data_IF_513343303506
#
_entry.id   IF_513343303506
#
_cell.length_a   1.000
_cell.length_b   1.000
_cell.length_c   1.000
_cell.angle_alpha   90.00
_cell.angle_beta   90.00
_cell.angle_gamma   90.00
#
_symmetry.space_group_name_H-M   'P 1'
#
loop_
_entity.id
_entity.type
_entity.pdbx_description
1 polymer ?
#
# COMPACT_ATOMS: atom_id res chain seq x y z
N UNK A 1 -7.04 -40.10 -29.51
CA UNK A 1 -6.26 -39.42 -28.58
C UNK A 1 -6.47 -37.73 -28.23
N UNK A 2 -6.48 -37.79 -27.23
CA UNK A 2 -7.00 -36.58 -27.27
C UNK A 2 -5.59 -36.02 -26.84
N UNK A 3 -4.57 -35.24 -27.49
CA UNK A 3 -3.43 -34.14 -26.74
C UNK A 3 -3.88 -33.39 -25.38
N UNK A 4 -3.42 -34.09 -24.37
CA UNK A 4 -3.38 -33.40 -23.11
C UNK A 4 -2.42 -32.14 -23.73
N UNK A 5 -3.62 -30.67 -23.12
CA UNK A 5 -2.62 -29.40 -23.36
C UNK A 5 -1.79 -29.59 -22.54
N UNK A 6 -0.80 -29.61 -22.46
CA UNK A 6 0.43 -29.54 -21.77
C UNK A 6 0.71 -27.96 -21.12
N UNK A 7 -0.05 -27.56 -20.18
CA UNK A 7 -0.33 -26.10 -19.21
C UNK A 7 1.33 -26.05 -18.52
N UNK A 8 2.19 -25.29 -19.35
CA UNK A 8 3.68 -25.27 -18.94
C UNK A 8 3.10 -24.71 -17.22
N UNK A 9 2.32 -23.86 -16.72
CA UNK A 9 1.88 -23.57 -15.50
C UNK A 9 0.92 -23.86 -14.59
N UNK A 10 0.62 -25.18 -15.11
CA UNK A 10 -0.50 -26.36 -14.51
C UNK A 10 0.20 -26.67 -13.01
N UNK A 11 1.59 -26.73 -12.91
CA UNK A 11 2.21 -26.70 -11.85
C UNK A 11 3.21 -25.53 -11.59
N UNK A 12 2.88 -24.54 -11.19
CA UNK A 12 3.99 -23.72 -10.75
C UNK A 12 5.37 -23.82 -9.58
N UNK A 13 6.47 -23.84 -10.20
CA UNK A 13 7.73 -23.93 -9.47
C UNK A 13 8.51 -23.17 -9.45
N UNK A 14 9.20 -23.40 -7.71
CA UNK A 14 9.88 -21.84 -7.58
C UNK A 14 10.95 -21.61 -8.67
N UNK A 15 11.47 -21.95 -9.64
CA UNK A 15 12.02 -22.07 -10.65
C UNK A 15 11.51 -21.05 -11.67
N UNK A 16 10.12 -21.17 -11.68
CA UNK A 16 9.35 -20.22 -12.32
C UNK A 16 9.31 -19.10 -11.77
N UNK A 17 9.34 -19.01 -10.36
CA UNK A 17 9.09 -18.06 -9.70
C UNK A 17 10.26 -16.80 -9.41
N UNK A 18 11.22 -17.87 -9.17
CA UNK A 18 13.09 -16.95 -9.40
C UNK A 18 12.92 -16.40 -10.76
N UNK A 19 12.57 -16.97 -11.91
CA UNK A 19 12.76 -16.51 -13.48
C UNK A 19 11.81 -15.21 -14.10
N UNK A 20 10.88 -14.97 -13.12
CA UNK A 20 10.00 -13.73 -13.33
C UNK A 20 10.65 -13.01 -12.19
N UNK A 21 10.40 -13.36 -11.34
CA UNK A 21 10.90 -12.24 -9.83
C UNK A 21 12.68 -11.73 -9.90
N UNK A 22 13.53 -12.30 -10.26
CA UNK A 22 14.43 -11.70 -10.72
C UNK A 22 14.62 -10.10 -11.76
N UNK A 23 13.92 -11.07 -12.89
CA UNK A 23 13.67 -9.92 -13.95
C UNK A 23 12.93 -8.85 -13.15
N UNK A 24 12.20 -8.85 -12.39
CA UNK A 24 11.26 -7.80 -11.97
C UNK A 24 12.43 -6.70 -10.86
N UNK A 25 13.14 -7.51 -10.50
CA UNK A 25 13.69 -6.81 -8.86
C UNK A 25 14.89 -6.00 -9.81
N UNK A 26 15.59 -6.74 -10.77
CA UNK A 26 16.97 -6.01 -12.01
C UNK A 26 16.51 -4.56 -12.32
N UNK A 27 15.09 -4.47 -12.17
CA UNK A 27 14.63 -3.31 -13.00
C UNK A 27 14.57 -2.49 -11.75
N UNK A 28 15.76 -1.38 -12.21
CA UNK A 28 15.58 -0.32 -10.83
C UNK A 28 14.20 0.73 -10.87
N UNK A 29 13.08 0.62 -9.88
CA UNK A 29 12.33 1.25 -9.93
C UNK A 29 12.02 2.14 -8.49
N UNK A 30 12.70 2.39 -8.03
CA UNK A 30 12.96 3.26 -7.09
C UNK A 30 12.88 4.80 -6.87
N UNK A 31 11.78 5.24 -5.79
CA UNK A 31 11.42 6.04 -5.33
C UNK A 31 12.54 7.52 -5.06
N UNK A 32 12.86 8.50 -5.75
CA UNK A 32 11.93 9.54 -6.23
C UNK A 32 11.85 9.07 -8.13
N UNK A 33 12.49 9.04 -8.75
CA UNK A 33 13.13 8.67 -10.24
C UNK A 33 11.81 7.51 -10.65
N UNK A 34 11.28 6.71 -9.83
CA UNK A 34 10.48 5.58 -10.11
C UNK A 34 11.03 4.58 -11.97
N UNK A 35 10.31 4.68 -12.58
CA UNK A 35 11.02 3.45 -13.90
C UNK A 35 9.83 2.65 -14.23
N UNK A 36 8.53 2.52 -13.56
CA UNK A 36 7.64 1.62 -13.17
C UNK A 36 6.78 1.66 -15.01
N UNK A 37 7.16 2.35 -16.01
CA UNK A 37 6.86 2.44 -17.27
C UNK A 37 7.36 1.60 -17.51
N UNK A 38 9.17 1.24 -17.39
CA UNK A 38 9.99 0.05 -18.21
C UNK A 38 9.65 -1.17 -17.63
N UNK A 39 9.14 -1.18 -16.39
CA UNK A 39 9.17 -2.18 -14.98
C UNK A 39 7.61 -2.82 -16.45
N UNK A 40 6.72 -2.59 -16.66
CA UNK A 40 5.38 -2.37 -17.54
C UNK A 40 5.64 -2.82 -18.81
N UNK A 41 6.95 -2.42 -19.27
CA UNK A 41 7.16 -2.90 -21.01
C UNK A 41 7.39 -4.47 -20.54
N UNK A 42 8.83 -4.64 -19.73
CA UNK A 42 9.22 -6.00 -19.11
C UNK A 42 8.21 -7.06 -19.17
N UNK A 43 7.26 -6.74 -18.13
CA UNK A 43 5.60 -7.63 -17.95
C UNK A 43 5.26 -7.67 -19.31
N UNK A 44 5.05 -6.72 -20.18
CA UNK A 44 4.37 -7.38 -21.28
C UNK A 44 5.32 -7.99 -22.31
N UNK A 45 6.90 -8.23 -22.29
CA UNK A 45 7.54 -8.63 -23.04
C UNK A 45 7.30 -10.16 -22.28
N UNK A 46 7.10 -10.41 -21.16
CA UNK A 46 6.74 -12.01 -20.76
C UNK A 46 5.26 -12.43 -21.11
N UNK A 47 4.69 -11.73 -21.71
CA UNK A 47 3.46 -12.56 -21.94
C UNK A 47 3.14 -12.11 -23.27
N UNK A 48 1.97 -13.09 -23.72
CA UNK A 48 1.65 -13.37 -25.33
C UNK A 48 1.58 -11.69 -26.07
N UNK A 49 1.95 -11.38 -27.40
CA UNK A 49 0.99 -11.02 -28.06
C UNK A 49 0.12 -10.39 -27.94
N UNK A 50 -0.72 -11.16 -28.29
CA UNK A 50 -2.64 -10.77 -28.48
C UNK A 50 -3.30 -10.42 -27.08
N UNK A 51 -2.91 -10.11 -25.95
CA UNK A 51 -3.14 -10.02 -25.05
C UNK A 51 -4.10 -8.26 -24.82
N UNK A 52 -4.80 -8.53 -24.14
CA UNK A 52 -5.74 -7.06 -23.87
C UNK A 52 -5.26 -6.70 -22.33
N UNK A 53 -5.00 -5.10 -22.67
CA UNK A 53 -4.01 -4.46 -21.69
C UNK A 53 -4.00 -2.74 -22.15
N UNK A 54 -3.79 -2.30 -20.90
CA UNK A 54 -4.19 -0.66 -21.09
C UNK A 54 -2.74 -0.31 -20.30
N UNK A 55 -2.17 0.74 -20.44
CA UNK A 55 -0.93 1.34 -20.43
C UNK A 55 -1.32 2.64 -19.80
N UNK A 56 -1.60 3.18 -18.42
CA UNK A 56 -1.73 4.94 -18.08
C UNK A 56 -0.72 4.73 -17.28
N UNK A 57 -0.11 6.35 -18.30
CA UNK A 57 0.99 7.14 -17.88
C UNK A 57 0.91 8.24 -17.22
N UNK A 58 1.98 8.05 -16.12
CA UNK A 58 1.35 9.15 -15.01
C UNK A 58 2.31 10.77 -15.14
N UNK A 59 3.72 9.71 -15.85
CA UNK A 59 4.78 10.98 -16.22
C UNK A 59 5.99 10.23 -16.98
N UNK A 60 6.82 10.59 -17.26
CA UNK A 60 7.94 10.29 -18.29
C UNK A 60 8.30 9.02 -18.33
N UNK A 61 8.33 8.30 -16.70
CA UNK A 61 8.83 6.95 -16.76
C UNK A 61 7.92 6.10 -15.69
N UNK A 62 6.81 7.31 -15.38
CA UNK A 62 6.01 6.38 -14.57
C UNK A 62 4.44 5.70 -15.71
N UNK A 63 4.59 4.65 -15.15
CA UNK A 63 3.39 4.13 -15.38
C UNK A 63 2.47 3.30 -14.69
N UNK A 64 0.76 3.28 -15.08
CA UNK A 64 0.34 1.59 -14.41
C UNK A 64 0.18 0.85 -15.56
N UNK A 65 0.05 -0.54 -15.49
CA UNK A 65 -0.60 -0.88 -16.35
C UNK A 65 -1.58 -2.62 -16.07
N UNK A 66 -2.75 -2.51 -16.65
CA UNK A 66 -4.17 -2.99 -16.58
C UNK A 66 -3.96 -4.41 -17.98
N UNK A 67 -3.90 -5.51 -17.20
CA UNK A 67 -3.93 -6.93 -18.07
C UNK A 67 -5.60 -6.75 -17.77
N UNK A 68 -6.74 -7.60 -18.90
CA UNK A 68 -7.97 -7.94 -18.65
C UNK A 68 -8.22 -9.68 -19.19
N UNK A 69 -8.40 -10.26 -18.85
CA UNK A 69 -8.42 -11.55 -19.11
C UNK A 69 -10.29 -11.21 -19.06
N UNK A 70 -10.83 -11.64 -20.75
CA UNK A 70 -11.97 -11.10 -20.75
C UNK A 70 -12.90 -12.27 -20.47
N UNK A 71 -14.10 -12.06 -19.41
CA UNK A 71 -14.94 -13.00 -18.69
C UNK A 71 -16.16 -12.98 -20.20
N UNK A 72 -16.98 -14.41 -19.67
CA UNK A 72 -18.37 -14.34 -20.67
C UNK A 72 -19.28 -12.70 -20.02
N UNK A 73 -19.06 -12.44 -19.21
CA UNK A 73 -19.99 -11.01 -18.85
C UNK A 73 -19.19 -10.05 -18.79
N UNK A 74 -19.78 -8.79 -18.80
CA UNK A 74 -18.64 -7.79 -19.15
C UNK A 74 -18.90 -7.12 -17.38
N UNK A 75 -19.76 -7.29 -16.68
CA UNK A 75 -20.17 -7.16 -15.43
C UNK A 75 -19.44 -7.51 -14.28
N UNK A 76 -18.74 -7.41 -13.49
CA UNK A 76 -18.42 -7.88 -12.19
C UNK A 76 -16.77 -8.37 -12.67
N UNK A 77 -16.50 -9.14 -11.75
CA UNK A 77 -14.96 -9.78 -11.81
C UNK A 77 -14.18 -9.48 -10.08
N UNK A 78 -13.13 -9.44 -10.81
CA UNK A 78 -12.23 -9.57 -9.82
C UNK A 78 -10.84 -8.64 -10.40
N UNK A 79 -10.26 -7.68 -9.13
CA UNK A 79 -8.95 -7.21 -9.33
C UNK A 79 -7.59 -8.08 -8.49
N UNK A 80 -6.45 -8.50 -9.21
CA UNK A 80 -5.26 -8.79 -8.15
C UNK A 80 -4.96 -7.58 -8.59
N UNK A 81 -4.40 -6.62 -7.22
CA UNK A 81 -3.28 -4.98 -7.77
C UNK A 81 -2.16 -5.46 -6.95
N UNK A 82 -1.14 -4.37 -7.39
CA UNK A 82 0.28 -4.82 -6.83
C UNK A 82 0.92 -3.46 -7.40
N UNK A 83 2.15 -2.96 -6.53
CA UNK A 83 2.77 -1.83 -6.87
C UNK A 83 4.03 -2.71 -7.93
N UNK A 84 4.72 -1.90 -8.86
CA UNK A 84 5.72 -2.27 -9.49
C UNK A 84 7.26 -0.91 -8.87
N UNK A 85 6.87 -0.11 -7.98
CA UNK A 85 7.67 1.21 -7.50
C UNK A 85 8.20 0.59 -6.31
N UNK A 86 9.30 1.20 -5.73
CA UNK A 86 10.21 0.81 -4.40
C UNK A 86 10.30 1.77 -3.67
N UNK A 87 10.37 2.23 -2.45
CA UNK A 87 11.24 2.58 -1.83
C UNK A 87 13.17 2.85 -2.21
N UNK A 88 13.31 3.72 -1.67
CA UNK A 88 15.28 3.99 -1.84
C UNK A 88 16.01 2.86 -2.00
N UNK A 89 17.17 2.52 -2.04
CA UNK A 89 17.83 1.46 -1.43
C UNK A 89 18.48 2.13 -0.33
N UNK A 90 18.59 3.11 0.40
CA UNK A 90 19.73 3.69 0.86
C UNK A 90 21.37 3.52 0.97
N UNK A 91 21.80 3.55 2.07
CA UNK A 91 23.64 3.32 1.73
C UNK A 91 23.45 1.54 1.02
N UNK A 92 24.51 1.34 -0.44
CA UNK A 92 24.57 0.49 -0.91
C UNK A 92 25.74 -0.69 -0.05
N UNK A 93 26.42 0.34 0.78
CA UNK A 93 27.49 -0.17 1.05
C UNK A 93 26.78 -1.33 2.30
N UNK A 94 25.71 -1.29 3.17
CA UNK A 94 24.96 -1.84 3.88
C UNK A 94 24.66 -3.15 3.52
N UNK A 95 24.14 -3.03 2.38
CA UNK A 95 23.50 -4.46 1.59
C UNK A 95 24.50 -5.74 1.29
N UNK A 96 24.32 -6.66 1.98
CA UNK A 96 25.24 -7.82 1.82
C UNK A 96 24.59 -8.49 -0.05
N UNK A 97 24.30 -7.97 -0.39
CA UNK A 97 24.60 -7.84 -2.48
C UNK A 97 23.54 -6.98 -2.63
N UNK A 98 24.07 -6.28 -3.73
CA UNK A 98 23.74 -5.39 -4.62
C UNK A 98 22.05 -5.30 -5.16
N UNK A 99 21.22 -4.28 -4.47
CA UNK A 99 20.02 -4.17 -4.22
C UNK A 99 18.96 -4.57 -5.54
N UNK A 100 20.17 -4.69 -6.49
CA UNK A 100 19.35 -4.60 -8.03
C UNK A 100 20.19 -5.74 -8.75
N UNK A 101 20.65 -6.87 -8.16
CA UNK A 101 21.36 -7.92 -8.94
C UNK A 101 20.57 -9.06 -8.78
N UNK A 102 19.26 -9.26 -7.79
CA UNK A 102 18.34 -10.24 -7.21
C UNK A 102 19.38 -11.85 -7.17
N UNK A 103 19.85 -12.05 -6.34
CA UNK A 103 20.88 -12.57 -5.67
C UNK A 103 20.27 -13.80 -4.89
N UNK A 104 20.35 -14.87 -5.37
CA UNK A 104 19.78 -15.89 -5.10
C UNK A 104 19.99 -16.80 -4.31
N UNK A 105 19.92 -17.48 -2.67
CA UNK A 105 20.89 -18.57 -2.06
C UNK A 105 20.25 -19.63 -1.51
N UNK A 106 19.95 -20.59 -1.67
CA UNK A 106 18.85 -21.62 -1.60
C UNK A 106 17.70 -20.79 -2.09
N UNK A 107 16.73 -21.07 -1.40
CA UNK A 107 15.31 -20.71 -1.55
C UNK A 107 14.94 -19.30 -1.54
N UNK A 108 15.87 -18.22 -1.24
CA UNK A 108 16.04 -17.21 -0.48
C UNK A 108 16.34 -16.10 -1.97
N UNK A 109 15.59 -15.33 -2.52
CA UNK A 109 16.20 -14.15 -3.44
C UNK A 109 16.08 -12.88 -2.69
N UNK A 110 17.09 -12.06 -2.45
CA UNK A 110 17.33 -11.00 -2.14
C UNK A 110 17.50 -9.63 -3.12
N UNK A 111 17.02 -8.51 -3.06
CA UNK A 111 16.86 -7.45 -3.57
C UNK A 111 15.84 -6.56 -3.20
N UNK A 112 16.20 -5.03 -3.30
CA UNK A 112 15.26 -4.14 -2.86
C UNK A 112 13.85 -4.22 -4.25
N UNK A 113 12.49 -4.57 -3.53
CA UNK A 113 11.32 -4.82 -3.60
C UNK A 113 10.92 -6.09 -3.53
N UNK A 114 11.83 -7.05 -3.23
CA UNK A 114 11.50 -8.69 -3.75
C UNK A 114 10.37 -8.69 -2.37
N UNK A 115 10.14 -8.59 -1.27
CA UNK A 115 9.11 -8.99 -0.55
C UNK A 115 8.25 -7.63 -0.90
N UNK A 116 8.43 -6.05 -0.61
CA UNK A 116 7.44 -5.14 -0.89
C UNK A 116 7.86 -4.32 -2.15
N UNK A 117 6.70 -4.79 -3.30
CA UNK A 117 6.10 -5.84 -3.35
C UNK A 117 6.14 -6.62 -4.73
N UNK A 118 7.40 -6.66 -5.45
CA UNK A 118 7.61 -7.26 -6.49
C UNK A 118 7.38 -9.20 -6.44
N UNK A 119 7.46 -9.34 -5.14
CA UNK A 119 6.83 -10.77 -5.04
C UNK A 119 5.71 -10.83 -5.21
N UNK A 120 4.80 -10.55 -4.57
CA UNK A 120 3.63 -10.06 -5.06
C UNK A 120 3.19 -10.07 -6.81
N UNK A 121 4.31 -9.38 -7.06
CA UNK A 121 3.80 -8.76 -8.57
C UNK A 121 3.91 -10.24 -9.44
N UNK A 122 5.04 -11.31 -9.08
CA UNK A 122 5.65 -12.25 -9.21
C UNK A 122 4.69 -13.56 -9.27
N UNK A 123 3.86 -13.90 -8.56
CA UNK A 123 2.92 -14.44 -8.03
C UNK A 123 1.42 -13.71 -8.87
N UNK A 124 1.36 -13.03 -9.27
CA UNK A 124 0.32 -12.31 -10.02
C UNK A 124 0.59 -12.67 -11.46
N UNK A 125 1.75 -12.21 -11.99
CA UNK A 125 2.58 -12.87 -13.07
C UNK A 125 2.13 -14.42 -13.72
N UNK A 126 2.41 -15.27 -12.82
CA UNK A 126 2.03 -16.43 -12.65
C UNK A 126 0.98 -17.17 -12.81
N UNK A 127 -0.19 -16.40 -12.16
CA UNK A 127 -1.79 -16.57 -12.36
C UNK A 127 -2.35 -16.44 -13.39
N UNK A 128 -1.57 -14.79 -13.87
CA UNK A 128 -2.17 -14.56 -15.51
C UNK A 128 -1.73 -15.68 -16.18
N UNK A 129 -0.33 -15.80 -16.57
CA UNK A 129 0.29 -17.35 -17.67
C UNK A 129 -0.31 -18.19 -17.42
N UNK A 130 -0.60 -18.85 -16.20
CA UNK A 130 -1.56 -19.87 -16.39
C UNK A 130 -2.91 -19.94 -16.97
N UNK A 131 -3.36 -18.71 -16.78
CA UNK A 131 -4.83 -18.36 -16.96
C UNK A 131 -4.90 -18.37 -18.58
N UNK A 132 -3.81 -17.81 -19.17
CA UNK A 132 -4.01 -17.60 -20.62
C UNK A 132 -3.70 -18.95 -21.22
N UNK A 133 -2.76 -19.64 -20.77
CA UNK A 133 -2.43 -21.38 -21.29
C UNK A 133 -3.59 -21.97 -21.37
N UNK A 134 -4.39 -21.95 -20.26
CA UNK A 134 -5.88 -22.82 -19.82
C UNK A 134 -6.76 -22.59 -21.49
N UNK A 135 -7.10 -21.43 -21.76
CA UNK A 135 -7.53 -20.69 -23.10
C UNK A 135 -9.32 -21.07 -22.58
N UNK A 136 -9.28 -21.43 -21.35
CA UNK A 136 -10.35 -21.28 -21.04
C UNK A 136 -10.96 -19.87 -20.53
N UNK A 137 -12.59 -19.09 -21.16
CA UNK A 137 -12.72 -18.07 -20.70
C UNK A 137 -13.22 -18.23 -19.71
N UNK A 138 -12.96 -17.11 -18.59
CA UNK A 138 -13.62 -17.19 -17.32
C UNK A 138 -15.38 -16.74 -17.24
N UNK A 139 -16.07 -16.97 -16.30
CA UNK A 139 -17.24 -16.31 -16.46
C UNK A 139 -17.37 -14.71 -16.12
N UNK A 140 -16.23 -14.19 -15.20
CA UNK A 140 -16.34 -12.91 -15.31
C UNK A 140 -14.97 -12.81 -15.59
N UNK A 141 -14.66 -11.14 -15.98
CA UNK A 141 -13.40 -10.03 -16.41
C UNK A 141 -12.18 -11.02 -15.48
N UNK A 142 -11.43 -10.45 -15.02
CA UNK A 142 -9.86 -11.16 -14.70
C UNK A 142 -8.93 -9.72 -15.08
N UNK A 143 -8.93 -8.69 -13.80
CA UNK A 143 -8.03 -7.88 -14.04
C UNK A 143 -6.62 -8.04 -13.22
N UNK A 144 -5.27 -7.68 -13.63
CA UNK A 144 -4.19 -7.63 -13.35
C UNK A 144 -3.81 -6.15 -13.75
N UNK A 145 -3.92 -5.16 -12.08
CA UNK A 145 -3.24 -4.20 -12.18
C UNK A 145 -2.22 -4.17 -11.43
N UNK A 146 -0.76 -3.18 -12.37
CA UNK A 146 0.63 -3.44 -11.81
C UNK A 146 0.35 -1.78 -11.94
N UNK A 147 0.47 -1.11 -10.35
CA UNK A 147 0.67 0.29 -10.35
C UNK A 147 1.45 0.65 -9.94
N UNK A 148 1.96 2.41 -10.01
CA UNK A 148 3.09 2.77 -9.77
C UNK A 148 3.19 3.59 -8.81
N UNK A 149 3.63 4.37 -8.30
CA UNK A 149 4.10 5.52 -7.16
C UNK A 149 3.40 5.25 -5.93
N UNK A 150 2.72 4.02 -5.48
CA UNK A 150 2.06 3.55 -4.36
C UNK A 150 2.94 4.14 -3.14
N UNK A 151 4.38 3.85 -2.95
CA UNK A 151 5.92 4.44 -2.06
C UNK A 151 5.65 5.82 -1.87
N UNK A 152 4.34 6.57 -2.35
CA UNK A 152 4.79 8.56 -2.21
C UNK A 152 3.20 8.33 -2.29
N UNK A 153 3.01 8.93 -3.77
CA UNK A 153 1.47 9.99 -3.62
C UNK A 153 0.43 8.79 -4.34
N UNK A 154 0.86 7.55 -4.42
CA UNK A 154 -0.32 6.80 -4.98
C UNK A 154 -1.22 7.34 -6.71
N UNK A 155 -0.13 7.89 -7.26
CA UNK A 155 -0.79 8.27 -8.18
C UNK A 155 -1.21 7.18 -9.53
N UNK A 156 -0.69 6.13 -9.78
CA UNK A 156 -0.70 4.99 -10.32
C UNK A 156 -2.04 4.43 -10.18
N UNK A 157 -2.64 4.00 -8.70
CA UNK A 157 -3.84 3.66 -8.19
C UNK A 157 -4.70 4.80 -8.52
N UNK A 158 -4.60 6.26 -7.93
CA UNK A 158 -5.54 6.96 -8.19
C UNK A 158 -6.04 7.05 -10.19
N UNK A 159 -4.60 7.12 -10.81
CA UNK A 159 -4.88 6.44 -12.19
C UNK A 159 -5.75 5.80 -12.97
N UNK A 160 -5.43 4.63 -12.26
CA UNK A 160 -6.79 3.15 -12.17
C UNK A 160 -8.37 3.66 -12.39
N UNK A 161 -7.96 4.05 -10.95
CA UNK A 161 -9.84 4.18 -10.71
C UNK A 161 -10.19 5.36 -11.65
N UNK A 162 -9.72 6.37 -11.78
CA UNK A 162 -9.73 7.59 -12.68
C UNK A 162 -10.07 6.82 -14.28
N UNK A 163 -9.80 5.97 -14.17
CA UNK A 163 -9.69 5.33 -15.84
C UNK A 163 -10.65 4.54 -16.28
N UNK A 164 -11.09 4.13 -14.57
CA UNK A 164 -12.94 4.06 -14.82
C UNK A 164 -12.55 1.81 -15.48
N UNK A 165 -11.63 1.39 -15.36
CA UNK A 165 -11.69 -0.31 -15.94
C UNK A 165 -12.01 -0.91 -15.48
N UNK A 166 -11.32 -0.90 -14.06
CA UNK A 166 -12.01 -1.42 -12.61
C UNK A 166 -12.90 -1.01 -11.83
N UNK A 167 -13.45 0.09 -12.22
CA UNK A 167 -14.65 0.04 -11.20
C UNK A 167 -16.18 -1.06 -11.00
N UNK A 168 -16.15 -1.65 -11.96
CA UNK A 168 -17.11 -2.87 -12.45
C UNK A 168 -17.05 -4.39 -11.23
N UNK A 169 -15.52 -4.03 -10.83
CA UNK A 169 -15.02 -5.61 -10.26
C UNK A 169 -16.12 -5.61 -9.01
N UNK A 170 -16.16 -6.77 -8.78
CA UNK A 170 -17.10 -7.70 -7.51
C UNK A 170 -15.92 -7.50 -5.96
N UNK A 171 -14.74 -8.06 -6.52
CA UNK A 171 -13.73 -7.96 -4.91
C UNK A 171 -12.31 -7.48 -5.83
N UNK A 172 -11.61 -7.33 -4.64
CA UNK A 172 -9.97 -6.99 -5.17
C UNK A 172 -9.25 -8.04 -3.95
N UNK A 173 -7.93 -8.46 -4.86
CA UNK A 173 -7.21 -8.77 -3.94
C UNK A 173 -6.06 -7.84 -4.10
N UNK A 174 -5.47 -7.73 -3.12
CA UNK A 174 -4.23 -6.93 -2.95
C UNK A 174 -3.05 -7.51 -2.83
N UNK A 175 -2.25 -7.50 -3.72
CA UNK A 175 -0.67 -8.39 -3.50
C UNK A 175 0.40 -8.29 -2.69
N UNK A 176 0.01 -7.40 -1.78
CA UNK A 176 0.86 -6.88 -0.70
C UNK A 176 1.47 -8.30 0.18
N UNK A 177 2.78 -7.80 0.82
CA UNK A 177 3.35 -8.99 1.60
C UNK A 177 2.86 -9.16 2.92
N UNK A 178 1.72 -10.50 3.28
CA UNK A 178 1.30 -10.92 4.03
C UNK A 178 1.22 -11.59 5.44
N UNK A 179 2.55 -12.30 5.80
CA UNK A 179 3.37 -12.71 6.85
C UNK A 179 3.08 -14.34 6.60
N UNK A 180 2.24 -14.79 5.54
CA UNK A 180 1.52 -16.20 5.10
C UNK A 180 0.37 -16.18 5.50
N UNK A 181 -0.57 -15.10 5.65
CA UNK A 181 -1.49 -15.25 5.59
C UNK A 181 -2.71 -14.33 5.08
N UNK A 182 -3.96 -14.40 5.36
CA UNK A 182 -5.00 -13.29 4.80
C UNK A 182 -5.30 -11.87 5.70
N UNK A 183 -4.64 -10.86 4.97
CA UNK A 183 -5.06 -9.41 5.87
C UNK A 183 -6.95 -9.13 5.47
N UNK A 184 -7.73 -8.85 6.59
CA UNK A 184 -8.77 -8.64 6.47
C UNK A 184 -8.90 -7.08 6.54
N UNK A 185 -8.14 -6.60 7.09
CA UNK A 185 -7.72 -4.89 7.59
C UNK A 185 -7.03 -4.26 7.53
N UNK A 186 -6.96 -2.94 7.26
CA UNK A 186 -5.60 -2.46 7.37
C UNK A 186 -5.46 -1.16 8.29
N UNK A 187 -4.40 -0.34 8.43
CA UNK A 187 -4.60 0.79 9.55
C UNK A 187 -4.64 1.94 8.28
N UNK A 188 -5.18 3.07 8.55
CA UNK A 188 -5.11 3.81 7.72
C UNK A 188 -3.98 5.15 7.61
N UNK A 189 -3.82 5.94 7.33
CA UNK A 189 -2.51 7.33 7.66
C UNK A 189 -3.08 8.14 7.28
N UNK A 190 -3.07 9.35 8.31
CA UNK A 190 -3.98 10.79 8.37
C UNK A 190 -2.91 11.73 8.45
N UNK A 191 -1.77 12.34 7.82
CA UNK A 191 -1.09 13.16 8.31
C UNK A 191 -1.38 14.81 8.37
N UNK A 192 -1.24 15.33 9.09
CA UNK A 192 -1.28 16.75 9.53
C UNK A 192 -0.08 17.48 9.19
N UNK A 193 0.20 18.70 9.63
CA UNK A 193 1.17 19.79 9.61
C UNK A 193 0.54 21.08 9.90
N UNK A 194 0.76 21.14 11.06
CA UNK A 194 0.38 22.20 12.09
C UNK A 194 1.39 23.31 12.26
N UNK A 195 0.90 24.68 11.76
CA UNK A 195 1.55 26.03 11.83
C UNK A 195 0.90 26.92 12.55
N UNK A 196 1.78 27.61 13.39
CA UNK A 196 1.89 28.12 14.88
C UNK A 196 2.46 29.64 14.86
N UNK A 197 1.95 30.34 14.37
CA UNK A 197 2.13 31.85 14.17
C UNK A 197 1.98 32.69 15.49
N UNK A 198 2.59 33.11 16.51
CA UNK A 198 2.80 34.16 17.61
C UNK A 198 3.38 35.60 17.26
N UNK A 199 3.89 35.94 18.24
CA UNK A 199 4.89 37.15 17.93
C UNK A 199 5.89 37.32 19.22
N UNK A 200 6.83 37.78 18.23
CA UNK A 200 8.43 37.96 18.94
C UNK A 200 8.20 38.84 20.43
N UNK A 201 9.00 38.16 21.16
CA UNK A 201 9.50 39.16 22.37
C UNK A 201 10.70 39.20 23.07
N UNK A 202 11.38 39.64 23.77
CA UNK A 202 12.55 39.23 24.61
C UNK A 202 11.86 38.27 25.77
N UNK A 203 12.74 37.27 25.81
CA UNK A 203 12.02 36.22 26.58
C UNK A 203 12.01 36.78 28.20
N UNK A 204 12.55 37.60 28.79
CA UNK A 204 12.29 38.48 30.07
C UNK A 204 10.77 38.69 30.06
N UNK A 205 10.53 38.97 28.63
CA UNK A 205 8.80 40.00 28.72
C UNK A 205 7.91 38.92 28.17
N UNK A 206 7.74 37.67 28.22
CA UNK A 206 6.91 36.67 27.82
C UNK A 206 5.34 37.21 27.80
N UNK A 207 4.86 38.25 28.50
CA UNK A 207 3.85 38.96 28.67
C UNK A 207 3.52 40.08 26.73
N UNK A 208 4.91 40.15 26.46
CA UNK A 208 4.47 40.84 25.14
C UNK A 208 4.73 40.34 23.84
N UNK A 209 4.81 38.94 24.22
CA UNK A 209 4.64 38.07 23.03
C UNK A 209 3.85 36.69 22.95
N UNK A 210 3.65 35.91 21.90
CA UNK A 210 3.25 34.75 21.67
C UNK A 210 4.00 33.65 21.73
N UNK A 211 4.16 33.02 22.42
CA UNK A 211 5.43 31.70 22.28
C UNK A 211 4.68 30.76 20.97
N UNK A 212 4.94 30.62 19.78
CA UNK A 212 4.46 29.46 18.80
C UNK A 212 5.22 28.01 19.43
N UNK A 213 6.00 27.84 20.06
CA UNK A 213 6.50 26.39 20.29
C UNK A 213 5.45 25.97 21.63
N UNK A 214 5.05 26.73 22.56
CA UNK A 214 4.10 26.46 23.56
C UNK A 214 2.60 26.15 23.08
N UNK A 215 2.10 27.39 22.17
CA UNK A 215 0.72 26.39 21.99
C UNK A 215 0.93 25.39 20.67
N UNK A 216 1.63 25.07 19.54
CA UNK A 216 1.93 23.72 19.13
C UNK A 216 2.40 22.57 19.76
N UNK A 217 3.16 22.50 21.12
CA UNK A 217 2.81 21.77 21.89
C UNK A 217 1.54 21.39 22.64
N UNK A 218 0.61 22.50 23.09
CA UNK A 218 -0.68 22.16 23.66
C UNK A 218 -1.64 21.69 22.43
N UNK A 219 -1.84 22.10 21.61
CA UNK A 219 -2.22 21.77 20.59
C UNK A 219 -2.49 20.12 20.10
N UNK A 220 -1.13 19.82 19.72
CA UNK A 220 -0.54 18.58 19.50
C UNK A 220 -1.15 17.54 20.99
N UNK A 221 -0.63 18.09 22.40
CA UNK A 221 -1.01 17.80 23.47
C UNK A 221 -2.60 16.69 23.28
N UNK A 222 -3.22 17.99 23.29
CA UNK A 222 -4.93 17.72 23.52
C UNK A 222 -5.36 16.96 22.38
N UNK A 223 -5.15 17.24 21.39
CA UNK A 223 -5.35 16.46 19.66
C UNK A 223 -4.85 14.59 20.29
N UNK A 224 -3.41 14.44 20.43
CA UNK A 224 -3.48 12.83 20.94
C UNK A 224 -4.10 12.04 21.82
N UNK A 225 -4.71 13.22 22.75
CA UNK A 225 -5.49 12.91 23.82
C UNK A 225 -7.06 12.60 23.35
N UNK A 226 -7.42 12.95 22.45
CA UNK A 226 -8.57 12.85 21.80
C UNK A 226 -8.42 11.61 21.11
N UNK A 227 -7.74 11.25 19.98
CA UNK A 227 -7.55 10.37 19.17
C UNK A 227 -7.02 9.23 19.76
N UNK A 228 -6.39 9.11 20.94
CA UNK A 228 -5.74 7.69 21.24
C UNK A 228 -7.12 7.11 22.37
N UNK A 229 -7.95 8.04 22.76
CA UNK A 229 -8.47 7.46 23.65
C UNK A 229 -9.96 6.30 22.68
N UNK A 230 -10.04 6.13 21.80
CA UNK A 230 -11.34 5.88 21.01
C UNK A 230 -11.53 4.18 21.16
N UNK A 231 -11.94 3.82 20.60
CA UNK A 231 -12.41 2.00 20.85
C UNK A 231 -10.79 1.33 19.97
N UNK A 232 -10.93 -0.01 20.55
CA UNK A 232 -9.84 -0.87 20.24
C UNK A 232 -10.18 -1.83 19.48
N UNK A 233 -9.55 -1.68 17.86
CA UNK A 233 -10.45 -2.33 16.97
C UNK A 233 -9.30 -3.80 17.30
N UNK A 234 -10.24 -5.03 17.18
CA UNK A 234 -9.91 -6.33 17.76
C UNK A 234 -8.19 -6.79 16.87
N UNK A 235 -8.26 -6.50 15.88
CA UNK A 235 -6.91 -6.82 15.29
C UNK A 235 -5.92 -5.71 15.11
N UNK A 236 -6.54 -4.64 14.88
CA UNK A 236 -5.46 -3.42 14.89
C UNK A 236 -5.04 -2.42 16.10
N UNK A 237 -5.40 -2.80 17.42
CA UNK A 237 -5.50 -2.45 18.99
C UNK A 237 -6.33 -0.74 18.16
N UNK A 238 -5.55 0.19 19.03
CA UNK A 238 -6.20 1.76 18.53
C UNK A 238 -5.25 2.13 17.68
N UNK A 239 -6.09 3.32 18.01
CA UNK A 239 -5.73 4.84 16.38
C UNK A 239 -4.25 5.46 17.58
N UNK A 240 -3.19 5.68 16.77
CA UNK A 240 -2.17 6.54 17.32
C UNK A 240 -1.92 7.86 16.55
N UNK A 241 -0.91 8.45 17.34
CA UNK A 241 -0.82 10.04 16.86
C UNK A 241 0.70 10.00 17.43
N UNK A 242 1.53 10.27 16.66
CA UNK A 242 2.71 10.34 16.37
C UNK A 242 3.44 11.58 16.40
N UNK A 243 4.18 12.27 16.77
CA UNK A 243 5.29 13.81 16.34
C UNK A 243 6.15 13.51 15.92
N UNK A 244 6.07 13.44 14.35
CA UNK A 244 7.25 13.13 13.33
C UNK A 244 8.48 14.00 12.91
N UNK A 245 8.02 15.31 13.16
CA UNK A 245 8.95 16.61 12.97
C UNK A 245 8.08 17.36 14.23
N UNK A 246 9.08 18.28 14.55
CA UNK A 246 9.23 19.29 15.20
C UNK A 246 9.35 20.64 15.42
N UNK A 247 9.17 22.07 14.69
CA UNK A 247 10.63 23.10 14.34
C UNK A 247 9.77 23.83 14.94
N UNK A 248 10.72 24.94 15.93
CA UNK A 248 10.33 26.21 16.20
C UNK A 248 11.91 26.81 17.06
N UNK A 249 11.81 28.26 17.77
CA UNK A 249 12.54 28.95 18.10
C UNK A 249 13.66 29.22 17.09
N UNK A 250 14.52 30.02 17.86
CA UNK A 250 15.22 31.11 16.58
C UNK A 250 16.59 31.31 17.82
N UNK A 251 16.56 31.79 18.97
CA UNK A 251 17.13 32.05 19.89
C UNK A 251 16.96 31.69 21.11
N UNK A 252 18.03 31.59 22.69
CA UNK A 252 17.21 31.08 23.76
C UNK A 252 16.43 32.16 24.26
N UNK A 253 17.06 33.75 24.18
CA UNK A 253 16.77 34.73 24.92
C UNK A 253 15.35 35.31 23.79
N UNK A 254 14.46 34.72 22.92
CA UNK A 254 13.94 34.89 22.26
C UNK A 254 12.21 34.48 22.29
N UNK A 255 11.24 34.85 22.83
CA UNK A 255 10.02 34.16 22.44
C UNK A 255 9.77 33.93 21.00
N UNK A 256 9.40 32.70 20.46
CA UNK A 256 9.56 31.99 19.11
C UNK A 256 8.16 32.76 18.47
N UNK A 257 8.33 33.46 17.18
CA UNK A 257 6.98 33.66 16.90
C UNK A 257 6.72 32.87 16.09
N UNK A 258 6.91 31.46 15.50
CA UNK A 258 6.71 30.52 14.70
C UNK A 258 6.95 29.03 15.20
N UNK A 259 6.11 28.45 14.87
CA UNK A 259 6.69 26.46 15.43
C UNK A 259 5.60 26.01 14.27
N UNK A 260 5.96 24.82 13.70
CA UNK A 260 5.70 23.65 13.14
C UNK A 260 6.05 22.72 13.50
N UNK A 261 4.45 21.51 13.69
CA UNK A 261 4.34 19.88 13.84
C UNK A 261 3.96 19.53 13.02
N UNK A 262 4.90 18.41 12.60
CA UNK A 262 4.07 17.03 11.50
C UNK A 262 3.82 15.61 12.53
N UNK A 263 2.89 15.43 12.13
CA UNK A 263 1.80 14.40 12.90
C UNK A 263 1.73 13.02 12.19
N UNK A 264 2.01 12.21 12.31
CA UNK A 264 1.75 10.79 11.59
C UNK A 264 0.10 9.85 12.39
N UNK A 265 -0.83 10.29 12.19
CA UNK A 265 -1.66 9.58 12.64
C UNK A 265 -2.53 8.49 11.93
N UNK A 266 -2.19 7.10 12.92
CA UNK A 266 -2.44 5.94 12.05
C UNK A 266 -3.72 5.19 12.79
N UNK A 267 -4.86 5.39 12.02
CA UNK A 267 -6.28 5.38 12.26
C UNK A 267 -6.74 3.53 12.17
N UNK A 268 -7.43 3.26 13.47
CA UNK A 268 -8.44 1.67 13.27
C UNK A 268 -9.63 2.46 12.12
N UNK A 269 -9.83 1.02 11.37
CA UNK A 269 -11.72 1.42 11.21
C UNK A 269 -12.62 1.14 12.01
N UNK A 270 -13.69 2.51 11.22
CA UNK A 270 -14.47 2.88 11.87
C UNK A 270 -14.15 4.51 12.38
N UNK A 271 -13.03 4.80 12.59
CA UNK A 271 -12.19 6.43 12.97
C UNK A 271 -12.26 7.30 11.43
N UNK A 272 -13.41 8.04 11.88
CA UNK A 272 -13.60 9.11 10.69
C UNK A 272 -12.14 10.27 10.93
N UNK A 273 -11.41 10.31 9.30
CA UNK A 273 -10.37 11.36 9.22
C UNK A 273 -10.82 12.71 9.24
N UNK A 274 -12.03 12.94 8.96
CA UNK A 274 -13.04 14.34 8.64
C UNK A 274 -13.17 14.44 10.57
N UNK A 275 -13.29 13.93 10.89
CA UNK A 275 -13.63 13.72 12.56
C UNK A 275 -12.05 14.39 13.50
N UNK A 276 -11.18 13.54 12.86
CA UNK A 276 -10.29 14.04 13.94
C UNK A 276 -9.67 15.61 13.33
N UNK A 277 -10.02 16.01 11.81
CA UNK A 277 -9.44 17.34 11.27
C UNK A 277 -10.40 18.33 11.92
N UNK A 278 -11.77 17.99 12.49
CA UNK A 278 -12.69 18.59 12.95
C UNK A 278 -12.30 19.40 14.27
N UNK A 279 -11.99 18.15 15.44
CA UNK A 279 -11.35 18.49 16.49
C UNK A 279 -9.86 18.81 16.64
N UNK A 280 -9.05 18.73 15.59
CA UNK A 280 -7.94 19.52 15.29
C UNK A 280 -8.45 21.26 15.14
N UNK A 281 -9.11 21.31 14.46
CA UNK A 281 -9.97 22.98 13.94
C UNK A 281 -10.64 23.61 15.50
N UNK A 282 -11.49 22.50 16.16
CA UNK A 282 -12.10 23.16 17.11
C UNK A 282 -10.42 23.66 18.60
N UNK A 283 -9.88 22.87 18.56
CA UNK A 283 -8.93 23.08 19.44
C UNK A 283 -7.92 24.38 18.98
N UNK A 284 -7.61 24.62 17.80
CA UNK A 284 -7.10 26.09 17.60
C UNK A 284 -7.85 26.83 17.00
N UNK A 285 -9.52 26.85 17.24
CA UNK A 285 -10.82 27.93 17.31
C UNK A 285 -10.58 28.39 18.64
N UNK A 286 -10.21 27.58 19.60
CA UNK A 286 -9.96 27.89 21.22
C UNK A 286 -9.43 28.87 21.11
N UNK A 287 -7.61 28.31 20.92
CA UNK A 287 -6.52 29.33 20.93
C UNK A 287 -6.86 30.18 20.53
N UNK A 288 -7.04 30.64 19.25
CA UNK A 288 -7.16 31.69 18.41
C UNK A 288 -8.76 32.83 18.78
N UNK A 289 -9.59 32.31 19.32
CA UNK A 289 -10.43 33.16 20.57
C UNK A 289 -10.04 33.92 21.41
N UNK A 290 -8.91 33.33 22.46
CA UNK A 290 -8.38 33.22 23.45
C UNK A 290 -7.02 33.99 23.56
N UNK A 291 -6.51 34.22 22.55
CA UNK A 291 -4.94 34.69 22.34
C UNK A 291 -5.00 35.40 21.20
N UNK A 292 -5.15 37.17 21.35
CA UNK A 292 -5.57 37.85 20.68
C UNK A 292 -3.83 38.07 19.33
N UNK A 293 -4.04 37.42 18.48
CA UNK A 293 -2.88 37.79 17.12
C UNK A 293 -2.03 36.39 16.91
N UNK A 294 -2.57 35.29 17.64
CA UNK A 294 -2.39 33.88 17.12
C UNK A 294 -3.09 33.47 15.87
N UNK A 295 -2.32 32.99 15.03
CA UNK A 295 -2.64 32.41 14.12
C UNK A 295 -2.31 30.67 13.94
N UNK A 296 -3.13 29.99 13.48
CA UNK A 296 -2.94 28.52 13.24
C UNK A 296 -3.50 27.74 12.33
N UNK A 297 -2.13 27.01 11.45
CA UNK A 297 -3.05 26.97 9.61
C UNK A 297 -2.63 24.90 10.17
N UNK A 298 -4.07 24.65 9.71
CA UNK A 298 -3.46 22.79 9.50
C UNK A 298 -4.06 22.66 8.07
N UNK A 299 -2.49 22.00 8.09
CA UNK A 299 -2.87 21.57 6.27
C UNK A 299 -2.77 19.71 6.23
N UNK A 300 -3.73 19.51 5.74
CA UNK A 300 -3.69 17.66 5.32
C UNK A 300 -2.32 17.25 4.28
N UNK A 301 -1.48 16.57 4.78
CA UNK A 301 -0.58 16.39 3.90
C UNK A 301 -0.65 15.17 2.93
N UNK A 302 -1.63 13.72 4.00
CA UNK A 302 -1.76 12.68 3.36
C UNK A 302 -2.94 12.48 3.99
N UNK A 303 -4.09 11.37 3.23
CA UNK A 303 -5.06 11.32 3.44
C UNK A 303 -5.79 9.76 3.00
N UNK A 304 -5.07 8.86 4.07
CA UNK A 304 -5.53 7.31 3.37
C UNK A 304 -6.08 6.38 4.72
N UNK A 305 -7.49 6.31 4.23
CA UNK A 305 -8.92 6.16 5.46
C UNK A 305 -8.31 4.29 5.86
N UNK A 306 -8.55 3.96 7.01
CA UNK A 306 -8.42 2.60 7.75
C UNK A 306 -9.62 1.72 7.33
N UNK A 307 -9.39 0.61 6.42
CA UNK A 307 -9.87 -0.59 5.42
C UNK A 307 -10.30 -1.59 6.63
N UNK A 308 -11.71 -2.33 6.81
CA UNK A 308 -12.08 -3.94 6.47
C UNK A 308 -12.77 -4.35 5.98
N UNK A 309 -12.65 -5.30 5.70
CA UNK A 309 -13.54 -6.48 4.95
C UNK A 309 -14.12 -7.56 6.27
N UNK A 310 -15.62 -7.83 6.15
CA UNK A 310 -15.98 -8.65 7.36
C UNK A 310 -15.87 -9.51 6.83
N UNK A 311 -15.49 -10.52 8.00
CA UNK A 311 -15.13 -11.96 7.84
C UNK A 311 -15.90 -12.94 7.12
N UNK A 312 -17.37 -12.36 7.34
CA UNK A 312 -18.60 -12.81 6.54
C UNK A 312 -18.84 -12.35 5.22
N UNK A 313 -17.64 -11.81 4.53
CA UNK A 313 -17.83 -11.68 3.39
C UNK A 313 -17.78 -13.08 2.44
N UNK A 314 -18.30 -13.58 1.42
CA UNK A 314 -17.87 -14.56 0.51
C UNK A 314 -16.84 -14.71 0.39
N UNK A 315 -16.05 -12.99 -0.42
CA UNK A 315 -14.17 -13.17 -0.48
C UNK A 315 -13.65 -13.74 0.17
N UNK A 316 -13.60 -13.17 1.00
CA UNK A 316 -12.65 -13.75 2.59
C UNK A 316 -13.22 -15.23 3.06
N UNK A 317 -14.34 -15.76 3.10
CA UNK A 317 -14.74 -17.06 3.03
C UNK A 317 -14.02 -17.82 2.18
N UNK A 318 -14.12 -17.43 1.19
CA UNK A 318 -13.44 -18.29 -0.09
C UNK A 318 -11.85 -18.03 -0.20
N UNK A 319 -11.91 -16.77 0.04
CA UNK A 319 -9.82 -16.92 -0.14
C UNK A 319 -9.13 -17.69 1.38
N UNK A 320 -9.44 -17.60 2.60
CA UNK A 320 -9.24 -18.39 3.25
C UNK A 320 -9.36 -19.86 2.97
N UNK A 321 -10.52 -20.32 2.12
CA UNK A 321 -10.86 -21.85 2.41
C UNK A 321 -9.61 -22.45 1.41
N UNK A 322 -9.18 -21.51 0.07
CA UNK A 322 -8.30 -21.62 -0.59
C UNK A 322 -7.20 -21.64 -0.28
N UNK A 323 -6.86 -20.57 0.74
CA UNK A 323 -5.34 -20.41 1.42
C UNK A 323 -4.71 -22.02 2.22
N UNK A 324 -5.44 -22.45 2.88
CA UNK A 324 -5.79 -23.82 3.85
C UNK A 324 -5.41 -24.76 2.66
N UNK A 325 -6.07 -24.88 1.32
CA UNK A 325 -5.64 -25.57 0.00
C UNK A 325 -4.10 -25.28 -0.32
N UNK A 326 -3.16 -25.05 -0.13
CA UNK A 326 -2.13 -24.58 -0.34
C UNK A 326 -0.72 -24.17 0.60
N UNK A 327 -1.49 -24.16 2.03
CA UNK A 327 -0.62 -24.12 3.35
C UNK A 327 -0.53 -22.76 3.90
N UNK A 328 -1.43 -21.86 3.47
CA UNK A 328 -1.32 -20.61 4.03
C UNK A 328 -2.44 -20.46 5.38
N UNK A 329 -1.87 -19.58 6.40
CA UNK A 329 -2.41 -19.86 7.39
C UNK A 329 -3.64 -18.90 7.24
N UNK A 330 -4.43 -19.47 8.08
CA UNK A 330 -5.64 -18.68 8.31
C UNK A 330 -5.70 -17.82 9.73
N UNK A 331 -4.96 -17.48 10.38
CA UNK A 331 -5.11 -16.82 11.73
C UNK A 331 -4.94 -15.13 10.93
N UNK A 332 -6.21 -14.62 11.94
CA UNK A 332 -6.27 -13.36 11.43
C UNK A 332 -5.06 -12.49 11.39
N UNK A 333 -5.38 -11.42 10.10
CA UNK A 333 -4.17 -10.50 10.36
C UNK A 333 -4.67 -9.19 9.67
N UNK A 334 -3.99 -8.44 10.39
CA UNK A 334 -4.31 -6.93 9.88
C UNK A 334 -2.92 -6.43 9.53
N UNK A 335 -2.83 -5.54 8.53
CA UNK A 335 -1.67 -4.64 8.19
C UNK A 335 -1.49 -3.11 9.24
N UNK A 336 -0.57 -2.77 9.77
CA UNK A 336 -0.37 -1.39 10.56
C UNK A 336 -0.18 -0.51 9.70
N UNK A 337 0.07 -0.74 7.43
CA UNK A 337 0.75 0.11 6.73
C UNK A 337 -0.85 0.01 6.03
N UNK A 338 -0.74 1.12 5.37
CA UNK A 338 -1.87 1.45 4.15
C UNK A 338 -1.18 0.82 2.90
N UNK A 339 -2.16 0.36 1.96
CA UNK A 339 -2.35 0.02 0.86
C UNK A 339 -2.93 0.87 -0.43
N UNK A 340 -2.72 0.33 -1.69
CA UNK A 340 -3.35 0.94 -2.82
C UNK A 340 -4.73 0.86 -2.40
N UNK A 341 -5.23 0.05 -1.64
CA UNK A 341 -6.75 -0.34 -1.22
C UNK A 341 -7.16 0.61 -0.62
N UNK A 342 -6.78 1.33 0.14
CA UNK A 342 -6.86 3.15 0.84
C UNK A 342 -7.62 3.86 -0.14
N UNK A 343 -6.90 3.72 -1.28
CA UNK A 343 -7.55 4.80 -2.38
C UNK A 343 -8.58 4.42 -3.27
N UNK A 344 -8.65 3.15 -3.35
CA UNK A 344 -9.35 2.39 -4.43
C UNK A 344 -10.86 1.75 -3.67
N UNK A 345 -11.18 1.54 -2.63
CA UNK A 345 -11.95 1.03 -2.23
C UNK A 345 -12.84 2.16 -1.88
N UNK A 346 -12.54 3.36 -1.51
CA UNK A 346 -13.10 4.52 -1.03
C UNK A 346 -14.66 4.48 -2.26
N UNK A 347 -13.40 4.55 -3.59
CA UNK A 347 -14.45 4.84 -4.97
C UNK A 347 -15.30 4.04 -5.28
N UNK A 348 -15.09 2.70 -5.36
CA UNK A 348 -15.79 1.67 -5.55
C UNK A 348 -16.46 0.42 -4.93
N UNK A 349 -16.46 0.94 -3.20
CA UNK A 349 -17.03 -0.18 -2.52
C UNK A 349 -17.41 -1.34 -1.96
N UNK A 350 -16.29 -2.17 -2.91
CA UNK A 350 -16.23 -3.46 -3.09
C UNK A 350 -15.82 -4.34 -1.72
N UNK A 351 -15.35 -5.52 -1.27
CA UNK A 351 -15.02 -6.50 -0.31
C UNK A 351 -13.31 -6.46 -0.98
N UNK A 352 -12.30 -6.11 -0.11
CA UNK A 352 -10.98 -6.42 -0.49
C UNK A 352 -10.28 -7.43 0.41
N UNK A 353 -8.99 -7.95 0.30
CA UNK A 353 -8.29 -8.52 1.37
C UNK A 353 -6.62 -8.17 0.80
N UNK A 354 -5.82 -8.26 1.72
CA UNK A 354 -4.28 -8.14 1.39
C UNK A 354 -3.77 -9.99 1.23
N UNK A 355 -3.34 -9.98 0.11
CA UNK A 355 -3.05 -11.56 0.30
C UNK A 355 -1.67 -11.59 -0.70
N UNK A 356 -0.21 -11.30 -0.04
CA UNK A 356 0.92 -11.48 -1.28
C UNK A 356 2.19 -12.20 -0.19
N UNK A 357 3.30 -12.76 -1.07
CA UNK A 357 4.22 -13.21 -0.58
C UNK A 357 4.96 -12.48 0.17
N UNK A 358 5.67 -12.55 1.40
CA UNK A 358 6.59 -12.08 1.81
C UNK A 358 6.49 -11.60 3.84
N UNK A 359 7.68 -11.33 4.80
CA UNK A 359 7.24 -10.88 5.43
C UNK A 359 7.11 -9.50 5.58
N UNK A 360 5.82 -8.86 5.64
CA UNK A 360 5.82 -7.55 6.28
C UNK A 360 7.35 -6.66 7.17
N UNK A 361 7.41 -7.31 7.87
CA UNK A 361 8.67 -6.43 8.63
C UNK A 361 9.86 -6.81 8.04
N UNK A 362 10.45 -7.03 6.74
CA UNK A 362 11.33 -6.58 5.66
C UNK A 362 11.25 -5.73 4.83
N UNK A 363 9.98 -4.99 4.91
CA UNK A 363 9.44 -4.15 3.77
C UNK A 363 10.58 -3.07 4.05
N UNK A 364 11.20 -2.07 2.91
CA UNK A 364 11.86 -0.64 3.42
C UNK A 364 13.64 -1.97 4.29
N UNK A 365 13.57 -2.39 4.86
CA UNK A 365 14.89 -2.41 5.16
C UNK A 365 15.71 -2.64 3.78
N UNK A 366 17.37 -2.81 4.46
CA UNK A 366 18.20 -3.26 4.24
C UNK A 366 18.13 -4.83 3.98
N UNK A 367 18.75 -5.73 3.38
CA UNK A 367 19.12 -6.65 2.49
C UNK A 367 17.60 -7.61 3.00
N UNK A 368 16.66 -6.83 2.42
CA UNK A 368 14.98 -7.57 2.07
C UNK A 368 15.20 -8.17 1.09
N UNK A 369 14.60 -8.76 0.99
CA UNK A 369 14.40 -10.21 1.05
C UNK A 369 13.16 -11.43 0.94
N UNK A 370 13.09 -12.35 -0.32
CA UNK A 370 12.02 -13.09 0.18
C UNK A 370 12.22 -14.93 -0.55
N UNK A 371 11.14 -15.78 0.10
CA UNK A 371 11.06 -17.02 -0.21
C UNK A 371 10.29 -16.87 -1.57
N UNK A 372 11.30 -18.09 -2.25
CA UNK A 372 10.72 -18.37 -3.63
C UNK A 372 9.83 -19.22 -3.34
N UNK A 373 9.77 -20.49 -2.31
CA UNK A 373 8.52 -21.06 -2.26
C UNK A 373 7.18 -19.98 -1.53
N UNK A 374 7.75 -19.26 -0.81
CA UNK A 374 6.34 -18.06 -0.33
C UNK A 374 5.48 -17.70 -1.87
N UNK A 375 6.38 -16.86 -3.06
CA UNK A 375 6.02 -16.84 -3.90
C UNK A 375 5.12 -17.66 -4.72
N UNK A 376 5.76 -18.88 -4.88
CA UNK A 376 4.99 -20.19 -5.45
C UNK A 376 3.65 -20.65 -4.90
N UNK A 377 3.68 -20.02 -3.23
CA UNK A 377 2.18 -20.34 -2.88
C UNK A 377 1.05 -19.35 -2.91
N UNK A 378 1.78 -18.12 -3.51
CA UNK A 378 0.52 -17.39 -3.29
C UNK A 378 -0.03 -17.07 -4.89
N UNK A 379 1.34 -17.60 -5.71
CA UNK A 379 0.77 -17.76 -7.10
C UNK A 379 -0.19 -18.83 -7.58
N UNK A 380 0.16 -20.20 -6.94
CA UNK A 380 -0.86 -21.04 -6.33
C UNK A 380 -1.70 -20.88 -6.13
N UNK A 381 -2.29 -20.17 -4.72
CA UNK A 381 -3.39 -18.78 -3.94
C UNK A 381 -4.36 -18.78 -5.06
N UNK A 382 -3.43 -17.79 -6.24
CA UNK A 382 -4.55 -17.01 -6.87
C UNK A 382 -4.98 -18.31 -7.70
N UNK A 383 -4.13 -18.98 -8.65
CA UNK A 383 -4.06 -19.94 -9.42
C UNK A 383 -5.51 -20.69 -8.64
N UNK A 384 -5.47 -21.46 -7.81
CA UNK A 384 -7.16 -22.22 -7.17
C UNK A 384 -8.00 -21.21 -6.95
N UNK A 385 -8.02 -19.78 -6.41
CA UNK A 385 -8.94 -19.45 -6.45
C UNK A 385 -9.77 -18.84 -7.91
N UNK A 386 -9.19 -18.33 -9.07
CA UNK A 386 -9.56 -18.39 -9.87
C UNK A 386 -10.13 -19.58 -10.71
N UNK A 387 -9.54 -20.82 -10.48
CA UNK A 387 -10.01 -21.76 -10.85
C UNK A 387 -11.47 -23.03 -10.60
N UNK A 388 -11.52 -22.36 -9.01
CA UNK A 388 -12.65 -22.69 -8.42
C UNK A 388 -13.98 -21.62 -8.78
N UNK A 389 -13.48 -20.46 -8.96
CA UNK A 389 -14.45 -19.62 -8.47
C UNK A 389 -14.68 -18.63 -9.95
N UNK A 390 -14.03 -18.87 -10.26
CA UNK A 390 -13.77 -18.10 -12.22
C UNK A 390 -14.09 -19.01 -13.29
N UNK A 391 -13.42 -19.72 -13.01
CA UNK A 391 -14.08 -20.74 -14.09
C UNK A 391 -14.57 -22.13 -13.84
#
# INVERSE_FOLDING_TARGET
MKKENDNKYAQITTEQCKQILQKLVQINTCQPEGNEGKLADVILEMLPENIVYKKINHSKTRASLIIKVNGETEEGGIAFVGHMDTVACGDYSQWSYPPHDAIVKGDILYGRGSADMKGGDAAMILALKWMLETKKRPKKSIYFCFTADEESKGSGICGIVKDGTVNKVDEIIICEPSDEKIGTCEKGAFWLKITVQGKQSHASRPDLGINAVEYVEKLVAQLKEQVETGEVHPILGTTTASVTKLCGGIMTNIIPPTAEAELDIRTVPGVSHEHILKCTEEIAGRFRKEILGIQITIEVMNDRPALETSKDSPLVKQIMKTAQMVGISTEDKGHYFYTDASQIIPEISVPFVIAGPGDDALAHCINEHISLESVRRYAKLYQKYLEKYYL
#
